data_IF_629475530653
#
_entry.id   IF_629475530653
#
_cell.length_a   1.000
_cell.length_b   1.000
_cell.length_c   1.000
_cell.angle_alpha   90.00
_cell.angle_beta   90.00
_cell.angle_gamma   90.00
#
_symmetry.space_group_name_H-M   'P 1'
#
loop_
_entity.id
_entity.type
_entity.pdbx_description
1 polymer ?
#
# COMPACT_ATOMS: atom_id res chain seq x y z
N UNK A 1 -34.05 -2.51 4.82
CA UNK A 1 -33.09 -3.61 5.12
C UNK A 1 -31.87 -3.12 4.59
N UNK A 2 -30.96 -1.85 4.60
CA UNK A 2 -29.92 -2.53 3.87
C UNK A 2 -29.04 -3.43 4.21
N UNK A 3 -28.36 -4.11 3.79
CA UNK A 3 -28.06 -5.42 3.26
C UNK A 3 -26.41 -5.41 4.19
N UNK A 4 -26.19 -5.44 5.22
CA UNK A 4 -25.19 -4.69 6.21
C UNK A 4 -23.87 -5.92 5.86
N UNK A 5 -23.90 -6.65 4.96
CA UNK A 5 -22.96 -6.95 4.60
C UNK A 5 -21.98 -6.44 4.06
N UNK A 6 -20.89 -6.15 4.55
CA UNK A 6 -19.84 -5.29 4.34
C UNK A 6 -18.72 -6.37 3.54
N UNK A 7 -19.07 -7.14 2.72
CA UNK A 7 -18.28 -8.08 1.98
C UNK A 7 -18.04 -7.73 0.55
N UNK A 8 -16.84 -6.78 -0.06
CA UNK A 8 -16.52 -6.26 -1.10
C UNK A 8 -17.18 -7.38 -2.30
N UNK A 9 -17.54 -6.94 -3.37
CA UNK A 9 -17.68 -8.07 -4.16
C UNK A 9 -17.42 -9.15 -4.64
N UNK A 10 -17.70 -10.16 -4.84
CA UNK A 10 -16.52 -11.09 -4.92
C UNK A 10 -16.38 -11.14 -6.12
N UNK A 11 -15.02 -10.97 -6.96
CA UNK A 11 -14.26 -10.78 -8.32
C UNK A 11 -14.73 -11.92 -8.70
N UNK A 12 -15.30 -12.43 -10.31
CA UNK A 12 -15.11 -13.64 -10.87
C UNK A 12 -14.66 -13.49 -12.19
N UNK A 13 -14.13 -14.49 -12.85
CA UNK A 13 -13.80 -14.63 -13.96
C UNK A 13 -14.86 -13.72 -14.65
N UNK A 14 -14.64 -13.49 -15.78
CA UNK A 14 -15.50 -13.74 -17.03
C UNK A 14 -15.96 -15.06 -18.01
N UNK A 15 -16.29 -15.50 -18.59
CA UNK A 15 -16.55 -17.03 -18.95
C UNK A 15 -15.93 -17.30 -19.75
N UNK A 16 -14.92 -16.46 -21.05
CA UNK A 16 -14.00 -16.70 -21.78
C UNK A 16 -12.86 -17.06 -20.98
N UNK A 17 -12.26 -15.87 -19.92
CA UNK A 17 -11.46 -16.46 -18.89
C UNK A 17 -11.56 -17.93 -18.17
N UNK A 18 -12.45 -17.94 -17.80
CA UNK A 18 -12.56 -19.08 -17.18
C UNK A 18 -12.60 -20.57 -18.34
N UNK A 19 -12.95 -20.41 -19.22
CA UNK A 19 -13.15 -21.39 -20.21
C UNK A 19 -11.73 -21.91 -20.33
N UNK A 20 -10.90 -20.53 -20.51
CA UNK A 20 -9.68 -20.81 -21.01
C UNK A 20 -8.38 -21.62 -20.30
N UNK A 21 -8.30 -20.90 -19.14
CA UNK A 21 -7.95 -21.06 -17.75
C UNK A 21 -8.03 -22.64 -17.75
N UNK A 22 -9.81 -22.76 -17.73
CA UNK A 22 -9.81 -24.65 -17.07
C UNK A 22 -9.27 -25.84 -18.12
N UNK A 23 -9.13 -25.07 -19.22
CA UNK A 23 -8.53 -26.06 -20.35
C UNK A 23 -6.85 -26.14 -20.57
N UNK A 24 -6.22 -24.61 -19.80
CA UNK A 24 -4.99 -25.04 -19.22
C UNK A 24 -5.03 -26.25 -17.63
N UNK A 25 -5.75 -25.86 -17.09
CA UNK A 25 -5.60 -26.97 -15.85
C UNK A 25 -5.77 -28.26 -16.04
N UNK A 26 -7.11 -28.57 -16.56
CA UNK A 26 -7.07 -29.79 -17.06
C UNK A 26 -5.87 -30.49 -17.95
N UNK A 27 -5.60 -29.55 -19.14
CA UNK A 27 -4.14 -30.17 -20.16
C UNK A 27 -3.21 -30.64 -19.07
N UNK A 28 -2.79 -29.38 -17.87
CA UNK A 28 -1.72 -29.51 -17.06
C UNK A 28 -1.93 -30.95 -15.98
N UNK A 29 -3.19 -31.65 -15.81
CA UNK A 29 -3.75 -32.51 -15.23
C UNK A 29 -3.29 -33.80 -16.36
N UNK A 30 -3.30 -33.64 -17.31
CA UNK A 30 -3.28 -34.97 -18.28
C UNK A 30 -2.33 -35.68 -17.90
N UNK A 31 -2.80 -37.44 -17.69
CA UNK A 31 -1.50 -38.24 -17.51
C UNK A 31 -1.19 -38.31 -15.40
N UNK A 32 -2.05 -37.62 -14.95
CA UNK A 32 -2.11 -38.06 -13.67
C UNK A 32 -3.28 -38.99 -13.06
N UNK A 33 -2.90 -39.96 -12.14
CA UNK A 33 -4.09 -40.96 -11.30
C UNK A 33 -5.41 -40.18 -10.69
N UNK A 34 -5.96 -38.99 -11.14
CA UNK A 34 -6.88 -38.54 -11.40
C UNK A 34 -8.01 -38.73 -11.79
N UNK A 35 -9.63 -38.87 -11.11
CA UNK A 35 -10.66 -39.28 -11.97
C UNK A 35 -10.72 -37.71 -12.54
N UNK A 36 -11.97 -37.82 -13.72
CA UNK A 36 -12.75 -36.36 -13.97
C UNK A 36 -13.21 -36.09 -13.01
N UNK A 37 -13.82 -36.62 -12.28
CA UNK A 37 -14.75 -35.48 -10.82
C UNK A 37 -13.61 -34.95 -10.17
N UNK A 38 -12.60 -35.44 -9.70
CA UNK A 38 -11.64 -34.63 -8.97
C UNK A 38 -11.01 -33.79 -9.68
N UNK A 39 -10.55 -34.24 -10.94
CA UNK A 39 -10.05 -32.57 -11.59
C UNK A 39 -10.93 -31.07 -12.10
N UNK A 40 -12.14 -31.99 -12.05
CA UNK A 40 -12.99 -30.61 -12.52
C UNK A 40 -13.53 -29.79 -10.73
N UNK A 41 -13.22 -30.82 -9.37
CA UNK A 41 -13.23 -30.06 -8.27
C UNK A 41 -11.88 -29.10 -8.30
N UNK A 42 -10.88 -29.79 -8.41
CA UNK A 42 -9.35 -28.85 -8.36
C UNK A 42 -9.53 -27.56 -9.46
N UNK A 43 -9.85 -27.78 -10.38
CA UNK A 43 -10.06 -26.69 -11.73
C UNK A 43 -10.95 -25.63 -10.81
N UNK A 44 -11.99 -25.64 -10.54
CA UNK A 44 -12.44 -25.01 -9.26
C UNK A 44 -12.46 -24.18 -8.74
N UNK A 45 -11.58 -25.19 -7.36
CA UNK A 45 -10.81 -24.92 -6.38
C UNK A 45 -9.44 -23.89 -6.59
N UNK A 46 -8.94 -24.22 -7.50
CA UNK A 46 -7.95 -23.04 -7.92
C UNK A 46 -8.31 -21.75 -9.02
N UNK A 47 -9.31 -21.44 -9.60
CA UNK A 47 -9.94 -20.81 -10.17
C UNK A 47 -10.75 -20.02 -8.97
N UNK A 48 -11.45 -19.90 -8.10
CA UNK A 48 -11.49 -19.61 -7.01
C UNK A 48 -10.24 -18.91 -6.25
N UNK A 49 -9.47 -19.55 -6.03
CA UNK A 49 -8.13 -19.19 -5.48
C UNK A 49 -7.53 -18.03 -6.20
N UNK A 50 -7.80 -18.23 -7.39
CA UNK A 50 -7.59 -17.03 -8.46
C UNK A 50 -7.69 -15.93 -8.29
N UNK A 51 -9.15 -16.04 -8.39
CA UNK A 51 -10.11 -14.64 -8.34
C UNK A 51 -10.25 -14.43 -6.54
N UNK A 52 -9.91 -15.28 -5.49
CA UNK A 52 -9.26 -14.47 -4.63
C UNK A 52 -8.33 -13.55 -4.34
N UNK A 53 -7.00 -13.91 -5.19
CA UNK A 53 -6.21 -13.32 -5.37
C UNK A 53 -6.36 -12.09 -6.18
N UNK A 54 -6.96 -11.73 -7.29
CA UNK A 54 -7.30 -10.61 -7.38
C UNK A 54 -8.22 -9.92 -6.97
N UNK A 55 -9.09 -10.17 -5.99
CA UNK A 55 -9.74 -9.62 -4.98
C UNK A 55 -8.58 -8.90 -3.79
N UNK A 56 -7.85 -9.57 -3.69
CA UNK A 56 -7.29 -8.73 -2.74
C UNK A 56 -6.40 -7.28 -2.95
N UNK A 57 -6.00 -7.23 -4.53
CA UNK A 57 -4.96 -6.73 -4.88
C UNK A 57 -5.62 -5.53 -4.53
N UNK A 58 -6.96 -4.44 -4.91
CA UNK A 58 -6.79 -3.45 -4.16
C UNK A 58 -7.44 -3.04 -2.68
N UNK A 59 -6.89 -4.35 -1.87
CA UNK A 59 -6.88 -4.21 -0.28
C UNK A 59 -5.58 -3.77 -0.24
N UNK A 60 -4.61 -4.45 -1.19
CA UNK A 60 -3.28 -4.39 -0.74
C UNK A 60 -2.57 -2.92 -0.97
N UNK A 61 -3.51 -1.86 -1.84
CA UNK A 61 -2.76 -0.39 -2.55
C UNK A 61 -3.63 0.64 -0.73
N UNK A 62 -4.14 0.02 -0.20
CA UNK A 62 -5.29 0.92 1.17
C UNK A 62 -3.67 0.32 2.05
N UNK A 63 -2.83 -0.50 2.66
CA UNK A 63 -2.08 -0.87 3.64
C UNK A 63 -1.10 -0.67 2.60
N UNK A 64 -0.52 -0.27 1.38
CA UNK A 64 0.81 -0.19 0.66
C UNK A 64 1.31 1.84 1.38
N UNK A 65 2.83 1.81 1.78
CA UNK A 65 2.98 2.63 2.14
C UNK A 65 2.90 3.45 1.10
N UNK A 66 2.54 4.84 0.97
CA UNK A 66 3.21 5.99 -0.19
C UNK A 66 4.52 5.92 -0.21
N UNK A 67 4.16 6.32 -1.84
CA UNK A 67 5.93 6.18 -2.66
C UNK A 67 6.92 7.21 -2.20
N UNK A 68 8.26 7.35 -1.60
CA UNK A 68 8.71 8.09 -1.27
C UNK A 68 9.06 9.48 -1.97
N UNK A 69 8.97 9.73 -2.69
CA UNK A 69 8.14 11.29 -3.50
C UNK A 69 7.47 11.50 -3.20
N UNK A 70 6.18 11.20 -2.69
CA UNK A 70 4.97 11.53 -2.53
C UNK A 70 4.98 11.79 -1.22
N UNK A 71 5.39 11.03 -0.10
CA UNK A 71 5.78 11.56 1.42
C UNK A 71 6.49 12.54 1.16
N UNK A 72 7.88 13.21 0.73
CA UNK A 72 8.57 13.87 0.24
C UNK A 72 7.36 15.05 -0.24
N UNK A 73 6.73 15.00 -0.82
CA UNK A 73 5.86 16.63 -1.58
C UNK A 73 4.87 16.66 -0.54
N UNK A 74 4.66 15.76 0.45
CA UNK A 74 3.49 16.10 1.23
C UNK A 74 3.79 16.93 2.64
N UNK A 75 5.37 16.96 2.85
CA UNK A 75 6.00 17.59 3.57
C UNK A 75 6.42 18.70 3.21
N UNK A 76 6.70 18.67 1.91
CA UNK A 76 7.02 20.00 1.00
C UNK A 76 5.81 20.86 1.40
N UNK A 77 4.90 20.55 1.05
CA UNK A 77 3.40 21.10 0.73
C UNK A 77 2.91 21.85 2.64
N UNK A 78 2.97 20.91 3.27
CA UNK A 78 3.37 20.81 4.24
C UNK A 78 3.97 22.66 4.89
N UNK A 79 5.17 22.44 4.58
CA UNK A 79 5.91 23.75 4.48
C UNK A 79 5.75 24.80 4.22
N UNK A 80 5.26 24.86 3.21
CA UNK A 80 4.80 26.05 1.71
C UNK A 80 3.50 26.47 2.64
N UNK A 81 2.37 25.46 2.92
CA UNK A 81 1.21 26.05 3.87
C UNK A 81 1.86 26.76 5.31
N UNK A 82 2.47 26.28 5.82
CA UNK A 82 2.93 27.32 7.14
C UNK A 82 3.70 28.44 7.13
N UNK A 83 4.59 28.66 5.44
CA UNK A 83 4.86 29.52 5.07
C UNK A 83 3.83 30.61 4.79
N UNK A 84 2.74 30.27 3.99
CA UNK A 84 1.61 30.92 3.93
C UNK A 84 0.89 31.55 5.19
N UNK A 85 0.29 30.67 5.89
CA UNK A 85 0.17 31.28 7.14
C UNK A 85 1.10 31.90 8.31
N UNK A 86 2.49 31.75 7.47
CA UNK A 86 3.49 33.19 8.14
C UNK A 86 2.99 34.23 7.74
N UNK A 87 2.76 34.26 6.68
CA UNK A 87 2.87 35.62 5.70
C UNK A 87 1.51 36.54 5.75
N UNK A 88 0.12 35.60 5.99
CA UNK A 88 -0.84 36.04 6.52
C UNK A 88 -0.62 36.58 7.84
N UNK A 89 -0.40 35.73 8.72
CA UNK A 89 0.32 36.06 10.29
C UNK A 89 1.09 37.75 10.13
N UNK A 90 1.82 37.57 9.29
CA UNK A 90 2.57 39.05 9.15
C UNK A 90 1.83 40.31 8.98
N UNK A 91 0.82 40.32 8.09
CA UNK A 91 -0.33 41.05 7.50
C UNK A 91 -1.48 41.17 8.40
N UNK A 92 -1.62 40.94 9.24
CA UNK A 92 -2.11 41.07 10.10
C UNK A 92 -2.05 41.89 11.10
N UNK A 93 -3.03 43.08 12.02
CA UNK A 93 -2.77 43.96 12.96
C UNK A 93 -2.80 43.02 14.30
N UNK A 94 -2.31 43.94 15.36
CA UNK A 94 -2.13 43.34 16.42
C UNK A 94 -3.50 43.23 17.54
N UNK A 95 -4.33 43.94 16.65
CA UNK A 95 -5.83 43.41 17.10
C UNK A 95 -6.68 42.10 17.22
N UNK A 96 -6.62 42.07 16.05
CA UNK A 96 -6.78 40.98 14.94
C UNK A 96 -6.27 39.78 15.07
N UNK A 97 -4.69 39.99 15.86
CA UNK A 97 -3.91 38.84 15.73
C UNK A 97 -4.54 38.43 17.35
N UNK A 98 -4.56 39.50 18.33
CA UNK A 98 -4.93 39.15 19.76
C UNK A 98 -6.50 38.26 19.81
N UNK A 99 -7.43 38.99 19.27
CA UNK A 99 -8.81 38.41 18.90
C UNK A 99 -8.67 36.68 18.52
N UNK A 100 -7.82 36.06 17.35
CA UNK A 100 -7.66 35.07 16.89
C UNK A 100 -6.82 33.90 17.92
N UNK A 101 -6.38 34.44 18.70
CA UNK A 101 -5.30 34.14 19.63
C UNK A 101 -6.22 33.71 20.97
N UNK A 102 -7.11 34.68 21.43
CA UNK A 102 -8.33 34.55 22.18
C UNK A 102 -9.08 33.03 21.79
N UNK A 103 -9.96 33.38 20.89
CA UNK A 103 -10.70 32.76 20.15
C UNK A 103 -10.19 30.78 20.35
N UNK A 104 -9.15 31.05 19.65
CA UNK A 104 -8.20 29.77 19.37
C UNK A 104 -8.22 28.92 20.79
N UNK A 105 -7.56 29.61 21.72
CA UNK A 105 -7.22 29.21 23.07
C UNK A 105 -8.72 29.03 23.96
N UNK A 106 -9.55 29.38 23.79
CA UNK A 106 -10.76 29.46 24.05
C UNK A 106 -11.56 27.86 23.91
N UNK A 107 -11.58 27.78 22.65
CA UNK A 107 -11.94 26.64 21.40
C UNK A 107 -10.81 25.49 21.54
N UNK A 108 -10.08 25.50 22.23
CA UNK A 108 -9.03 24.87 22.86
C UNK A 108 -8.99 24.62 24.44
N UNK A 109 -9.56 24.88 25.32
CA UNK A 109 -9.91 25.30 26.52
C UNK A 109 -11.23 24.10 26.58
N UNK A 110 -12.29 24.55 25.81
CA UNK A 110 -13.15 23.70 26.15
C UNK A 110 -12.77 22.37 25.72
N UNK A 111 -11.98 21.69 24.51
CA UNK A 111 -11.80 20.50 23.95
C UNK A 111 -10.89 19.93 25.22
N UNK A 112 -9.75 20.56 25.65
CA UNK A 112 -9.26 19.78 26.30
C UNK A 112 -9.32 19.89 28.10
N UNK A 113 -10.19 20.84 28.35
CA UNK A 113 -10.38 20.86 29.82
C UNK A 113 -9.32 21.25 30.38
N UNK A 114 -8.42 22.32 29.69
CA UNK A 114 -7.20 23.13 30.77
C UNK A 114 -7.98 24.59 30.56
N UNK A 115 -8.09 25.34 31.44
CA UNK A 115 -8.31 26.84 31.28
C UNK A 115 -7.70 27.68 29.92
N UNK A 116 -8.38 28.76 29.51
CA UNK A 116 -7.44 29.70 28.70
C UNK A 116 -7.03 30.22 29.88
N UNK A 117 -5.74 30.34 29.07
CA UNK A 117 -4.53 31.32 29.16
C UNK A 117 -4.88 32.73 28.99
N UNK A 118 -5.84 32.77 28.27
CA UNK A 118 -6.32 34.87 28.41
C UNK A 118 -7.75 34.50 28.92
N UNK A 119 -7.82 35.18 30.14
CA UNK A 119 -8.96 35.77 30.49
C UNK A 119 -9.62 36.64 29.71
N UNK A 120 -9.26 37.06 29.13
CA UNK A 120 -10.29 38.16 28.38
C UNK A 120 -9.62 38.87 26.63
N UNK A 121 -10.37 38.75 26.00
CA UNK A 121 -9.98 39.38 24.45
C UNK A 121 -8.80 40.81 24.35
N UNK A 122 -9.12 41.85 25.29
CA UNK A 122 -8.31 42.74 25.54
C UNK A 122 -7.31 42.86 26.18
N UNK A 123 -6.80 41.47 27.18
CA UNK A 123 -5.42 40.77 27.54
C UNK A 123 -4.45 40.45 26.63
N UNK A 124 -5.57 39.66 25.52
CA UNK A 124 -5.11 38.74 24.65
C UNK A 124 -4.24 39.60 23.47
N UNK A 125 -5.27 41.01 23.00
CA UNK A 125 -4.08 41.97 22.13
C UNK A 125 -3.34 42.76 22.69
N UNK A 126 -3.52 42.91 23.89
CA UNK A 126 -2.23 43.92 24.58
C UNK A 126 -0.72 42.65 24.41
N UNK A 127 -1.02 41.23 24.49
CA UNK A 127 0.20 40.38 24.67
C UNK A 127 0.36 40.05 23.35
N UNK A 128 -0.64 40.00 22.02
CA UNK A 128 -0.44 39.85 20.71
C UNK A 128 1.18 40.10 20.17
N UNK A 129 1.14 41.18 20.29
CA UNK A 129 2.55 42.22 19.62
C UNK A 129 3.93 41.20 20.11
N UNK A 130 3.89 40.44 21.73
CA UNK A 130 5.02 39.50 22.06
C UNK A 130 4.69 38.51 21.38
N UNK A 131 3.77 37.72 21.51
CA UNK A 131 3.32 36.48 21.06
C UNK A 131 3.51 36.64 19.39
N UNK A 132 3.61 37.73 19.12
CA UNK A 132 3.65 38.08 16.99
C UNK A 132 5.22 37.60 16.88
N UNK A 133 5.70 37.83 17.17
CA UNK A 133 7.56 37.78 17.10
C UNK A 133 8.15 36.28 17.97
N UNK A 134 7.98 35.81 18.72
CA UNK A 134 7.99 35.05 19.47
C UNK A 134 7.25 33.50 17.78
N UNK A 135 6.18 33.91 17.95
CA UNK A 135 5.17 32.74 17.16
C UNK A 135 5.95 32.86 15.64
N UNK A 136 6.39 33.97 15.31
CA UNK A 136 6.52 33.86 14.12
C UNK A 136 8.06 33.29 13.76
N UNK A 137 8.74 33.23 14.68
CA UNK A 137 10.05 32.59 14.74
C UNK A 137 10.27 31.44 15.32
N UNK A 138 8.95 31.03 15.74
CA UNK A 138 8.68 29.26 16.01
C UNK A 138 8.25 28.83 14.51
N UNK A 139 7.08 29.49 14.32
CA UNK A 139 6.81 28.64 12.92
C UNK A 139 7.88 28.56 11.42
N UNK A 140 8.14 30.15 11.69
CA UNK A 140 9.58 30.09 10.81
C UNK A 140 10.76 28.31 11.33
N UNK A 141 11.30 28.80 12.00
CA UNK A 141 11.88 27.37 12.22
C UNK A 141 11.22 25.88 12.47
N UNK A 142 10.12 25.88 12.59
CA UNK A 142 9.53 24.60 12.31
C UNK A 142 9.30 24.21 10.53
N UNK A 143 8.69 25.58 9.95
CA UNK A 143 9.31 24.89 8.55
C UNK A 143 10.20 25.02 7.99
N UNK A 144 11.49 25.39 8.34
CA UNK A 144 13.01 25.23 8.10
C UNK A 144 12.84 23.27 8.49
N UNK A 145 12.73 23.14 9.54
CA UNK A 145 12.78 21.94 9.90
C UNK A 145 11.88 20.71 8.95
N UNK A 146 10.79 21.37 8.66
CA UNK A 146 9.99 20.22 7.60
C UNK A 146 11.02 20.14 6.32
N UNK A 147 10.95 21.58 5.97
CA UNK A 147 12.00 21.43 4.75
C UNK A 147 13.29 20.23 4.22
N UNK A 148 14.34 20.84 5.47
CA UNK A 148 15.18 19.62 6.42
C UNK A 148 14.67 18.26 6.52
N UNK A 149 13.38 17.81 6.85
CA UNK A 149 13.16 16.57 7.15
C UNK A 149 12.67 15.79 5.81
N UNK A 150 12.65 16.90 4.29
CA UNK A 150 11.59 16.05 3.56
C UNK A 150 13.12 15.64 2.59
N UNK A 151 14.52 16.28 3.15
CA UNK A 151 15.54 16.15 2.35
C UNK A 151 16.13 14.93 3.21
N UNK A 152 15.88 14.69 4.72
CA UNK A 152 16.29 13.60 5.51
C UNK A 152 15.68 12.74 5.34
N UNK A 153 14.39 12.76 5.16
CA UNK A 153 13.26 11.65 5.41
C UNK A 153 13.97 10.47 5.22
N UNK A 154 13.86 9.24 5.75
CA UNK A 154 14.47 8.07 6.11
C UNK A 154 13.77 7.41 4.78
N UNK A 155 14.66 6.86 3.81
CA UNK A 155 13.49 5.44 2.76
C UNK A 155 13.03 4.83 3.68
N UNK A 156 11.56 4.61 3.38
CA UNK A 156 10.49 4.02 3.67
C UNK A 156 11.63 2.66 3.31
N UNK A 157 11.62 0.96 3.98
CA UNK A 157 12.50 0.67 3.41
C UNK A 157 11.70 -0.51 2.41
N UNK A 158 11.88 0.21 0.95
CA UNK A 158 11.27 -0.04 -0.50
C UNK A 158 12.52 -0.17 -1.32
N UNK A 159 14.21 -0.77 -0.56
CA UNK A 159 14.69 -1.12 -1.20
C UNK A 159 14.59 -2.80 -1.08
N UNK A 160 14.33 -3.33 -2.22
CA UNK A 160 13.54 -4.70 -2.50
C UNK A 160 14.23 -5.91 -1.72
N UNK A 161 13.39 -6.83 -0.68
CA UNK A 161 13.99 -8.44 -0.55
C UNK A 161 14.89 -7.96 0.67
N UNK A 162 14.87 -9.43 1.16
CA UNK A 162 15.45 -9.62 2.58
C UNK A 162 14.34 -10.42 3.65
N UNK A 163 14.85 -11.46 4.11
CA UNK A 163 14.68 -12.37 5.12
C UNK A 163 13.71 -11.53 6.81
N UNK A 164 13.99 -9.95 6.74
CA UNK A 164 13.77 -9.71 7.88
C UNK A 164 12.64 -8.50 6.90
N UNK A 165 11.91 -8.59 6.21
CA UNK A 165 10.53 -7.32 5.87
C UNK A 165 9.34 -8.10 5.96
N UNK A 166 8.02 -6.97 6.22
CA UNK A 166 7.10 -7.89 6.36
C UNK A 166 6.80 -7.64 4.96
N UNK A 167 5.56 -8.63 5.20
CA UNK A 167 5.14 -9.23 3.51
C UNK A 167 4.27 -8.09 3.05
N UNK A 168 3.65 -6.70 3.32
CA UNK A 168 3.17 -5.99 3.00
C UNK A 168 3.84 -4.67 2.52
N UNK A 169 5.36 -5.00 2.29
CA UNK A 169 6.17 -3.78 2.07
C UNK A 169 6.56 -4.72 0.57
N UNK A 170 5.94 -5.90 -0.10
CA UNK A 170 6.25 -6.12 -1.45
C UNK A 170 5.19 -5.56 -2.07
N UNK A 171 5.87 -5.07 -3.69
CA UNK A 171 5.07 -4.46 -4.72
C UNK A 171 3.80 -5.80 -4.88
N UNK A 172 2.78 -5.02 -4.80
CA UNK A 172 1.12 -5.82 -5.08
C UNK A 172 1.33 -6.67 -6.30
N UNK A 173 2.54 -6.59 -6.84
CA UNK A 173 2.56 -7.16 -8.18
C UNK A 173 3.54 -8.37 -8.04
N UNK A 174 4.35 -8.38 -7.07
CA UNK A 174 5.47 -9.17 -6.83
C UNK A 174 4.41 -10.32 -5.79
N UNK A 175 3.78 -9.35 -4.83
CA UNK A 175 3.37 -10.38 -3.65
C UNK A 175 2.44 -11.40 -4.49
N UNK A 176 1.41 -11.17 -5.54
CA UNK A 176 0.37 -11.46 -6.32
C UNK A 176 1.22 -12.73 -6.88
N UNK A 177 2.65 -12.49 -7.95
CA UNK A 177 3.18 -13.54 -8.45
C UNK A 177 3.45 -14.51 -7.81
N UNK A 178 4.28 -14.07 -6.21
CA UNK A 178 4.67 -14.98 -5.02
C UNK A 178 3.41 -16.00 -5.14
N UNK A 179 2.16 -15.79 -5.08
CA UNK A 179 0.81 -15.89 -4.31
C UNK A 179 0.33 -17.09 -5.79
N UNK A 180 0.74 -16.95 -6.70
CA UNK A 180 0.42 -17.27 -7.91
C UNK A 180 1.40 -18.70 -8.32
N UNK A 181 2.84 -18.24 -7.79
CA UNK A 181 4.24 -19.40 -7.70
C UNK A 181 3.62 -20.37 -6.81
N UNK A 182 3.13 -19.84 -5.32
CA UNK A 182 3.03 -20.91 -4.50
C UNK A 182 1.85 -22.15 -4.98
N UNK A 183 0.62 -21.41 -5.85
CA UNK A 183 -0.26 -22.32 -6.06
C UNK A 183 0.14 -22.97 -6.90
N UNK A 184 1.11 -22.49 -8.26
CA UNK A 184 1.47 -24.06 -8.83
C UNK A 184 2.38 -24.77 -8.29
N UNK A 185 3.18 -24.56 -7.11
CA UNK A 185 4.21 -25.89 -6.49
C UNK A 185 3.34 -26.32 -5.46
N UNK A 186 2.14 -25.78 -4.83
CA UNK A 186 1.36 -26.83 -3.92
C UNK A 186 0.37 -28.03 -4.88
N UNK A 187 0.49 -27.57 -6.13
CA UNK A 187 -0.36 -28.13 -7.33
C UNK A 187 0.45 -28.80 -8.20
N UNK A 188 1.65 -29.10 -7.72
CA UNK A 188 2.53 -29.71 -8.57
C UNK A 188 2.73 -29.39 -9.69
N UNK A 189 2.52 -28.42 -10.02
CA UNK A 189 2.39 -27.88 -11.23
C UNK A 189 3.24 -26.75 -11.69
N UNK A 190 4.14 -27.15 -13.25
CA UNK A 190 5.16 -26.27 -13.75
C UNK A 190 5.12 -24.77 -13.43
N UNK A 191 6.35 -24.09 -12.93
CA UNK A 191 6.28 -22.77 -12.90
C UNK A 191 7.00 -21.99 -13.82
N UNK A 192 6.63 -21.54 -14.95
CA UNK A 192 7.46 -21.30 -16.10
C UNK A 192 7.52 -20.27 -16.12
N UNK A 193 8.61 -19.39 -16.30
CA UNK A 193 8.97 -18.07 -16.51
C UNK A 193 8.62 -17.49 -17.63
N UNK A 194 7.93 -17.27 -18.35
CA UNK A 194 7.71 -17.04 -19.72
C UNK A 194 6.49 -16.21 -19.86
N UNK A 195 6.43 -15.24 -20.93
CA UNK A 195 5.33 -14.54 -21.23
C UNK A 195 3.70 -15.17 -21.67
N UNK A 196 3.72 -16.34 -21.90
CA UNK A 196 2.56 -17.10 -22.98
C UNK A 196 2.37 -18.64 -22.15
N UNK A 197 3.20 -18.94 -21.01
CA UNK A 197 3.10 -20.09 -20.16
C UNK A 197 2.08 -20.18 -19.43
N UNK A 198 1.16 -21.42 -18.48
CA UNK A 198 0.42 -21.55 -18.09
C UNK A 198 0.91 -20.54 -16.99
N UNK A 199 1.42 -20.51 -16.02
CA UNK A 199 1.57 -19.51 -14.82
C UNK A 199 1.43 -17.74 -15.35
N UNK A 200 1.46 -17.67 -16.98
CA UNK A 200 1.55 -16.46 -17.05
C UNK A 200 0.05 -16.08 -17.60
N UNK A 201 -0.72 -16.76 -17.86
CA UNK A 201 -1.69 -16.35 -18.56
C UNK A 201 -3.13 -16.45 -17.26
N UNK A 202 -2.10 -17.59 -15.81
CA UNK A 202 -2.79 -17.44 -14.63
C UNK A 202 -2.73 -16.06 -13.65
N UNK A 203 -1.35 -15.41 -14.27
CA UNK A 203 -1.10 -14.25 -13.64
C UNK A 203 -2.05 -12.93 -13.98
N UNK A 204 -1.58 -12.95 -15.27
CA UNK A 204 -2.22 -12.09 -16.40
C UNK A 204 -3.81 -12.01 -16.06
N UNK A 205 -4.56 -13.09 -15.82
CA UNK A 205 -5.90 -13.15 -15.55
C UNK A 205 -5.69 -12.50 -14.37
N UNK A 206 -5.26 -12.44 -13.32
CA UNK A 206 -5.40 -12.10 -11.84
C UNK A 206 -4.93 -10.62 -11.86
N UNK A 207 -4.14 -10.19 -12.44
CA UNK A 207 -4.10 -8.73 -12.70
C UNK A 207 -5.00 -8.20 -13.53
N UNK A 208 -5.54 -8.69 -14.40
CA UNK A 208 -6.66 -7.71 -15.18
C UNK A 208 -7.59 -7.97 -14.39
N UNK A 209 -8.22 -9.10 -13.64
CA UNK A 209 -9.24 -9.21 -12.76
C UNK A 209 -9.23 -7.71 -12.04
N UNK A 210 -7.76 -8.00 -10.78
CA UNK A 210 -7.86 -6.80 -10.04
C UNK A 210 -7.69 -5.51 -10.15
N UNK A 211 -7.86 -5.02 -11.73
CA UNK A 211 -7.54 -3.75 -12.56
C UNK A 211 -6.31 -3.00 -12.52
N UNK A 212 -5.36 -4.39 -12.67
CA UNK A 212 -3.93 -3.79 -13.07
C UNK A 212 -3.61 -4.21 -14.57
N UNK A 213 -3.19 -3.28 -14.98
CA UNK A 213 -3.12 -3.33 -16.98
C UNK A 213 -1.28 -3.81 -16.66
N UNK A 214 -1.46 -5.03 -16.43
CA UNK A 214 0.09 -5.29 -16.43
C UNK A 214 0.13 -6.13 -18.12
N UNK A 215 1.31 -5.71 -19.19
CA UNK A 215 1.65 -6.42 -20.54
C UNK A 215 2.51 -7.82 -20.32
N UNK A 216 3.57 -7.03 -19.82
CA UNK A 216 5.00 -8.00 -19.51
C UNK A 216 4.48 -8.43 -17.98
N UNK A 217 3.96 -9.32 -18.12
CA UNK A 217 3.87 -10.50 -16.95
C UNK A 217 5.15 -11.73 -16.31
N UNK A 218 5.70 -11.87 -17.75
CA UNK A 218 7.15 -12.46 -17.19
C UNK A 218 8.11 -11.77 -16.47
N UNK A 219 8.16 -10.59 -16.27
CA UNK A 219 9.71 -9.65 -15.47
C UNK A 219 8.38 -10.44 -14.19
N UNK A 220 7.37 -10.01 -13.60
CA UNK A 220 6.41 -10.39 -12.27
C UNK A 220 7.11 -12.43 -12.15
N UNK A 221 6.85 -12.54 -12.99
CA UNK A 221 7.60 -14.46 -12.65
C UNK A 221 8.62 -14.48 -11.93
N UNK A 222 9.39 -13.54 -12.87
CA UNK A 222 10.67 -14.09 -12.85
C UNK A 222 11.46 -13.29 -10.96
N UNK A 223 10.58 -12.46 -11.28
CA UNK A 223 10.93 -11.66 -9.74
C UNK A 223 10.40 -12.80 -8.73
N UNK A 224 8.90 -12.99 -8.76
CA UNK A 224 9.03 -14.34 -7.93
C UNK A 224 9.42 -15.52 -7.81
N UNK A 225 9.78 -16.06 -8.83
CA UNK A 225 10.99 -17.18 -8.79
C UNK A 225 12.45 -16.84 -8.18
N UNK A 226 12.67 -15.52 -8.09
CA UNK A 226 13.97 -15.33 -7.86
C UNK A 226 14.32 -15.00 -6.59
N UNK A 227 12.98 -14.53 -6.15
CA UNK A 227 12.69 -14.01 -4.28
C UNK A 227 13.06 -14.88 -3.22
N UNK A 228 13.79 -14.25 -2.26
CA UNK A 228 14.33 -14.97 -1.33
C UNK A 228 13.28 -16.38 -0.55
N UNK A 229 11.86 -15.57 -0.28
CA UNK A 229 11.11 -16.41 0.33
C UNK A 229 10.24 -17.05 -1.14
N UNK A 230 10.55 -17.29 -2.05
CA UNK A 230 10.28 -18.00 -3.25
C UNK A 230 9.79 -19.41 -2.68
N UNK A 231 8.86 -20.81 -3.35
CA UNK A 231 9.10 -21.92 -3.10
C UNK A 231 10.02 -22.29 -3.89
N UNK A 232 10.82 -21.58 -5.27
CA UNK A 232 11.61 -21.93 -5.74
C UNK A 232 12.85 -22.13 -5.03
N UNK A 233 12.90 -20.62 -4.10
CA UNK A 233 14.71 -20.96 -3.20
C UNK A 233 14.37 -21.39 -2.35
N UNK A 234 12.99 -21.79 -1.63
CA UNK A 234 12.64 -22.96 -0.58
C UNK A 234 13.14 -24.16 -0.91
N UNK A 235 13.08 -24.60 -1.92
CA UNK A 235 13.27 -25.98 -2.74
C UNK A 235 15.15 -26.01 -3.00
N UNK A 236 15.67 -25.15 -3.41
CA UNK A 236 16.75 -24.87 -3.51
C UNK A 236 17.62 -24.99 -2.42
N UNK A 237 17.11 -24.26 -1.20
CA UNK A 237 17.85 -24.52 0.60
C UNK A 237 17.73 -25.95 0.82
N UNK A 238 16.31 -26.45 0.36
CA UNK A 238 16.15 -28.20 1.14
C UNK A 238 16.90 -28.98 0.37
N UNK A 239 17.05 -28.67 -1.09
CA UNK A 239 17.80 -29.93 -1.72
C UNK A 239 19.43 -29.62 -1.04
N UNK A 240 19.89 -28.44 -1.32
CA UNK A 240 21.08 -28.05 -0.28
C UNK A 240 21.59 -28.61 0.74
N UNK A 241 20.72 -28.78 1.81
CA UNK A 241 20.99 -29.22 3.43
C UNK A 241 20.59 -30.82 2.98
N UNK A 242 19.78 -31.46 1.73
CA UNK A 242 19.93 -32.79 2.07
C UNK A 242 21.12 -33.34 1.38
N UNK A 243 21.95 -32.81 0.77
CA UNK A 243 22.97 -33.18 -0.36
C UNK A 243 24.06 -32.71 0.48
N UNK A 244 24.31 -32.09 2.05
CA UNK A 244 25.49 -31.88 3.17
C UNK A 244 25.09 -32.43 4.62
#
# INVERSE_FOLDING_TARGET
MEDSSGYAPRLCFDKTTRDRLTKLFRDAHKGRNLSPAEVEFEVTVILRTLEQYASAIPLYEQFQPESQQRRRERIESLAAHLEGALEQLKNLDSAALGFIAWRAKDEMSKTLGTPNDFPSGLKAAAEAVSWREANISAITAFSLGLRKSASELPQHPLNTSGKDYPWYSLPKELSTAMAVERLFWENNLSFTVSNNGFAAECLRAVFQLGGLHIDRVDYWLRQARDHSDSMSSFNKRMQKYREE
#
